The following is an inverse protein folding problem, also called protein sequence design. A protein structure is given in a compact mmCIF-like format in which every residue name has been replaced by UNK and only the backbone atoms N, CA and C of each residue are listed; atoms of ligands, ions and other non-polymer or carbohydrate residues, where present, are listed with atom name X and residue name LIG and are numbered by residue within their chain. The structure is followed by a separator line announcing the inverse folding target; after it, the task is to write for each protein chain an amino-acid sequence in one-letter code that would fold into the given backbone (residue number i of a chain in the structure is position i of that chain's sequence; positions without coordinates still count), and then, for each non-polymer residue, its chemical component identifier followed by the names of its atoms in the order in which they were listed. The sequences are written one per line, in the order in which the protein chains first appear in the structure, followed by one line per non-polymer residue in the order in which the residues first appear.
data_IF_941809208649
#
_entry.id   IF_941809208649
#
_cell.length_a   1.000
_cell.length_b   1.000
_cell.length_c   1.000
_cell.angle_alpha   90.00
_cell.angle_beta   90.00
_cell.angle_gamma   90.00
#
_symmetry.space_group_name_H-M   'P 1'
#
loop_
_entity.id
_entity.type
_entity.pdbx_description
1 polymer ?
#
# COMPACT_ATOMS: atom_id res chain seq x y z
N UNK A 1 -4.16 1.37 -12.56
CA UNK A 1 -3.20 2.00 -11.65
C UNK A 1 -1.85 0.80 -12.16
N UNK A 2 -1.84 -0.19 -13.38
CA UNK A 2 -1.03 -0.99 -14.12
C UNK A 2 -0.50 -2.11 -13.25
N UNK A 3 -1.34 -2.27 -12.15
CA UNK A 3 -0.07 -3.66 -11.22
C UNK A 3 -1.09 -5.03 -11.81
N UNK A 4 -1.70 -4.93 -12.30
CA UNK A 4 -2.78 -5.89 -12.88
C UNK A 4 -3.82 -5.79 -11.80
N UNK A 5 -4.45 -7.47 -12.46
CA UNK A 5 -6.06 -8.23 -11.65
C UNK A 5 -6.08 -8.76 -10.88
N UNK A 6 -6.36 -9.00 -9.66
CA UNK A 6 -6.37 -10.46 -8.67
C UNK A 6 -7.71 -10.94 -8.94
N UNK A 7 -6.96 -12.89 -8.65
CA UNK A 7 -7.96 -13.79 -8.77
C UNK A 7 -8.42 -13.65 -7.30
N UNK A 8 -9.84 -13.86 -7.16
CA UNK A 8 -10.19 -14.29 -5.68
C UNK A 8 -10.08 -15.94 -5.56
N UNK A 9 -9.70 -16.00 -4.32
CA UNK A 9 -9.37 -16.83 -3.19
C UNK A 9 -10.55 -17.03 -1.84
N UNK A 10 -11.19 -18.59 -2.33
CA UNK A 10 -11.88 -18.76 -1.20
C UNK A 10 -11.24 -18.69 0.30
N UNK A 11 -9.89 -19.64 0.06
CA UNK A 11 -9.48 -19.27 1.65
C UNK A 11 -9.38 -18.09 2.29
N UNK A 12 -8.73 -17.09 1.37
CA UNK A 12 -8.37 -16.00 1.64
C UNK A 12 -9.91 -15.41 1.96
N UNK A 13 -10.59 -15.59 1.41
CA UNK A 13 -12.26 -14.77 1.73
C UNK A 13 -12.32 -15.35 3.18
N UNK A 14 -12.72 -16.49 3.54
CA UNK A 14 -12.70 -17.06 4.29
C UNK A 14 -12.27 -16.90 6.00
N UNK A 15 -10.83 -16.80 5.70
CA UNK A 15 -9.98 -16.17 6.68
C UNK A 15 -9.88 -14.40 6.80
N UNK A 16 -10.49 -13.53 6.36
CA UNK A 16 -10.98 -11.95 5.61
C UNK A 16 -12.10 -12.06 6.50
N UNK A 17 -12.90 -12.73 6.69
CA UNK A 17 -14.29 -13.35 7.07
C UNK A 17 -13.70 -13.49 8.45
N UNK A 18 -13.53 -14.47 9.39
CA UNK A 18 -13.22 -14.45 10.11
C UNK A 18 -12.59 -13.81 11.22
N UNK A 19 -11.35 -13.13 10.21
CA UNK A 19 -10.81 -12.28 11.45
C UNK A 19 -11.76 -10.88 11.14
N UNK A 20 -12.06 -10.55 10.36
CA UNK A 20 -13.66 -9.51 10.59
C UNK A 20 -14.36 -9.62 11.69
N UNK A 21 -14.75 -10.72 12.04
CA UNK A 21 -15.49 -11.34 13.24
C UNK A 21 -14.89 -11.13 14.50
N UNK A 22 -13.62 -11.96 14.24
CA UNK A 22 -12.69 -11.46 15.49
C UNK A 22 -12.42 -9.82 16.32
N UNK A 23 -12.36 -8.74 14.94
CA UNK A 23 -12.48 -7.94 15.23
C UNK A 23 -13.40 -7.32 16.19
N UNK A 24 -14.82 -7.34 15.12
CA UNK A 24 -15.83 -7.31 15.85
C UNK A 24 -15.87 -7.88 17.21
N UNK A 25 -15.96 -8.91 17.70
CA UNK A 25 -16.20 -9.19 18.64
C UNK A 25 -15.48 -8.95 20.14
N UNK A 26 -14.22 -8.37 19.76
CA UNK A 26 -13.66 -7.61 20.94
C UNK A 26 -12.96 -6.28 20.44
N UNK A 27 -13.82 -5.50 19.57
CA UNK A 27 -13.59 -4.06 19.30
C UNK A 27 -12.39 -3.50 19.27
N UNK A 28 -11.55 -4.30 18.39
CA UNK A 28 -10.12 -3.92 18.06
C UNK A 28 -10.01 -3.54 16.82
N UNK A 29 -8.77 -2.49 16.31
CA UNK A 29 -8.77 -2.81 15.00
C UNK A 29 -6.96 -3.33 14.78
N UNK A 30 -6.73 -4.26 14.48
CA UNK A 30 -5.80 -4.61 14.32
C UNK A 30 -5.46 -6.15 13.25
N UNK A 31 -3.86 -6.69 12.77
CA UNK A 31 -3.66 -7.36 12.00
C UNK A 31 -4.10 -8.72 12.48
N UNK A 32 -3.23 -8.51 14.39
CA UNK A 32 -3.35 -9.91 14.76
C UNK A 32 -4.26 -10.06 15.71
N UNK A 33 -4.00 -11.68 16.03
CA UNK A 33 -5.20 -12.09 16.89
C UNK A 33 -4.45 -12.81 18.23
N UNK A 34 -5.25 -12.45 19.37
CA UNK A 34 -4.65 -12.62 20.33
C UNK A 34 -5.43 -14.09 21.03
N UNK A 35 -4.63 -15.04 21.59
CA UNK A 35 -4.77 -16.10 21.72
C UNK A 35 -5.99 -16.02 23.15
N UNK A 36 -6.70 -17.08 22.83
CA UNK A 36 -7.76 -17.19 24.38
C UNK A 36 -8.82 -16.01 24.56
N UNK A 37 -9.08 -15.16 23.40
CA UNK A 37 -9.98 -14.01 22.87
C UNK A 37 -11.32 -15.15 22.77
N UNK A 38 -12.07 -13.96 22.30
CA UNK A 38 -13.65 -14.79 21.56
C UNK A 38 -13.37 -14.75 19.98
N UNK A 39 -13.81 -15.49 19.17
CA UNK A 39 -13.51 -15.64 17.80
C UNK A 39 -12.03 -16.03 17.58
N UNK A 40 -10.92 -16.12 18.52
CA UNK A 40 -9.73 -16.20 18.03
C UNK A 40 -9.07 -17.40 17.00
N UNK A 41 -9.01 -17.37 15.94
CA UNK A 41 -8.75 -18.15 15.06
C UNK A 41 -7.18 -18.60 14.95
N UNK A 42 -6.13 -17.48 14.86
CA UNK A 42 -4.86 -17.88 14.65
C UNK A 42 -4.15 -16.16 14.79
N UNK A 43 -2.89 -16.27 15.39
CA UNK A 43 -2.21 -15.28 15.56
C UNK A 43 -2.24 -14.26 14.80
N UNK A 44 -1.79 -14.72 13.36
CA UNK A 44 -1.13 -13.69 12.69
C UNK A 44 -1.98 -13.82 10.88
N UNK A 45 -2.22 -12.98 10.07
CA UNK A 45 -2.86 -13.10 8.60
C UNK A 45 -2.37 -14.86 7.97
N UNK A 46 -0.96 -14.90 8.10
CA UNK A 46 -0.82 -16.14 7.20
C UNK A 46 -1.53 -17.78 7.94
N UNK A 47 -1.60 -17.38 9.13
CA UNK A 47 -1.91 -18.51 9.75
C UNK A 47 -3.19 -19.06 9.75
N UNK A 48 -3.97 -17.86 9.86
CA UNK A 48 -5.75 -17.41 9.69
C UNK A 48 -6.07 -17.83 8.37
N UNK A 49 -5.34 -17.80 7.49
CA UNK A 49 -5.71 -18.59 5.67
C UNK A 49 -5.14 -20.45 6.05
N UNK A 50 -4.40 -20.69 6.84
CA UNK A 50 -4.12 -21.95 6.80
C UNK A 50 -5.06 -22.76 7.50
N UNK A 51 -5.70 -21.62 9.16
CA UNK A 51 -6.96 -22.06 9.66
C UNK A 51 -7.93 -23.05 8.77
N UNK A 52 -8.60 -21.95 7.94
CA UNK A 52 -9.74 -22.10 6.93
C UNK A 52 -8.66 -23.28 5.52
N UNK A 53 -8.01 -24.04 5.33
CA UNK A 53 -7.27 -24.87 4.57
C UNK A 53 -6.49 -24.04 3.60
N UNK A 54 -6.26 -22.73 3.77
CA UNK A 54 -5.45 -22.33 1.80
C UNK A 54 -3.91 -23.01 2.35
N UNK A 55 -3.31 -22.41 1.12
CA UNK A 55 -1.56 -22.96 1.33
C UNK A 55 -0.58 -22.56 1.73
N UNK A 56 0.42 -23.44 2.26
CA UNK A 56 1.37 -23.44 3.09
C UNK A 56 2.42 -22.61 1.95
N UNK A 57 2.18 -23.21 0.40
CA UNK A 57 3.30 -22.69 -0.13
C UNK A 57 2.44 -20.67 -0.58
N UNK A 58 2.85 -19.76 -0.27
CA UNK A 58 2.26 -18.30 -0.05
C UNK A 58 2.46 -17.84 0.51
N UNK A 59 2.56 -16.50 0.21
CA UNK A 59 2.89 -15.33 1.58
C UNK A 59 1.49 -14.66 1.63
N UNK A 60 1.14 -14.19 2.73
CA UNK A 60 -0.45 -13.64 2.91
C UNK A 60 -0.19 -12.01 3.44
N UNK A 61 -0.09 -11.43 2.58
CA UNK A 61 -0.45 -9.93 3.30
C UNK A 61 -1.56 -9.53 3.84
N UNK A 62 -2.28 -8.52 4.52
CA UNK A 62 -3.19 -8.32 5.00
C UNK A 62 -3.39 -6.27 4.80
N UNK A 63 -4.57 -6.00 4.23
CA UNK A 63 -5.56 -4.62 4.79
C UNK A 63 -6.53 -4.50 5.52
N UNK A 64 -6.53 -3.82 6.73
CA UNK A 64 -7.88 -3.66 7.16
C UNK A 64 -8.13 -2.70 7.29
N UNK A 65 -9.39 -2.51 7.40
CA UNK A 65 -10.25 -0.89 7.55
C UNK A 65 -11.80 -1.01 8.26
N UNK A 66 -11.66 0.35 9.07
CA UNK A 66 -12.62 0.08 9.67
C UNK A 66 -13.50 1.44 9.61
N UNK A 67 -14.51 1.49 8.87
CA UNK A 67 -15.50 3.25 8.58
C UNK A 67 -16.66 2.69 7.89
N UNK A 68 -17.19 3.77 6.88
CA UNK A 68 -17.97 3.53 6.12
C UNK A 68 -17.50 2.99 5.00
N UNK A 69 -18.21 1.42 4.53
CA UNK A 69 -18.01 0.56 3.40
C UNK A 69 -17.81 1.36 1.81
N UNK A 70 -18.13 2.08 1.55
CA UNK A 70 -18.36 2.53 0.21
C UNK A 70 -17.00 3.24 0.14
N UNK A 71 -16.45 3.66 1.12
CA UNK A 71 -15.11 4.34 1.24
C UNK A 71 -14.15 3.52 1.71
N UNK A 72 -14.25 1.41 1.79
CA UNK A 72 -12.92 1.17 2.48
C UNK A 72 -11.43 0.95 1.42
N UNK A 73 -11.41 0.94 -0.24
CA UNK A 73 -11.09 0.83 -1.10
C UNK A 73 -10.26 2.19 -1.31
N UNK A 74 -11.32 2.87 -1.11
CA UNK A 74 -10.31 4.57 -1.16
C UNK A 74 -9.86 5.02 -0.32
N UNK A 75 -10.14 4.38 1.19
CA UNK A 75 -9.38 4.13 2.70
C UNK A 75 -7.72 4.03 1.83
N UNK A 76 -7.82 2.91 1.79
CA UNK A 76 -6.58 1.88 1.34
C UNK A 76 -5.40 2.78 0.31
N UNK A 77 -6.24 3.13 -0.97
CA UNK A 77 -5.79 3.88 -2.34
C UNK A 77 -4.89 5.31 -1.31
N UNK A 78 -5.77 5.84 -0.38
CA UNK A 78 -5.75 7.00 -0.14
C UNK A 78 -4.44 7.30 1.29
N UNK A 79 -3.76 6.09 1.55
CA UNK A 79 -3.16 6.24 2.45
C UNK A 79 -1.16 5.53 2.51
N UNK A 80 -0.23 5.51 2.57
CA UNK A 80 1.25 5.34 2.28
C UNK A 80 1.03 3.22 2.15
N UNK A 81 1.03 2.82 3.37
CA UNK A 81 1.37 1.58 3.43
C UNK A 81 0.40 0.62 3.00
N UNK A 82 -1.27 1.09 3.50
CA UNK A 82 -1.85 0.25 2.54
C UNK A 82 -2.29 -0.07 1.27
N UNK A 83 -1.67 1.60 0.64
CA UNK A 83 -1.69 1.99 -1.04
C UNK A 83 -0.33 0.50 -1.54
N UNK A 84 0.91 0.70 -0.84
CA UNK A 84 1.74 -0.06 -0.69
C UNK A 84 1.51 -1.83 -1.36
N UNK A 85 0.26 -2.20 -0.28
CA UNK A 85 -0.12 -3.47 0.23
C UNK A 85 -1.08 -3.92 -0.94
N UNK A 86 -2.18 -2.48 -1.40
CA UNK A 86 -3.13 -3.38 -2.30
C UNK A 86 -2.41 -3.28 -4.13
N UNK A 87 -0.82 -2.45 -3.97
CA UNK A 87 -0.54 -2.28 -5.39
C UNK A 87 0.67 -3.24 -5.25
N UNK A 88 0.86 -4.25 -4.52
CA UNK A 88 2.04 -4.88 -4.83
C UNK A 88 1.79 -6.25 -5.68
N UNK A 89 2.89 -6.92 -5.93
CA UNK A 89 2.74 -7.88 -6.73
C UNK A 89 1.74 -9.13 -6.26
N UNK A 90 0.71 -8.85 -5.61
CA UNK A 90 0.01 -9.83 -5.52
C UNK A 90 -1.01 -10.39 -6.69
N UNK A 91 -1.08 -12.04 -6.56
CA UNK A 91 -1.83 -12.52 -7.18
C UNK A 91 -3.30 -12.69 -7.47
N UNK A 92 -3.29 -13.48 -5.81
CA UNK A 92 -4.98 -13.98 -5.50
C UNK A 92 -5.38 -12.18 -4.15
N UNK A 93 -6.72 -12.67 -3.88
CA UNK A 93 -7.82 -11.93 -3.08
C UNK A 93 -8.88 -11.96 -2.30
N UNK A 94 -8.70 -12.21 -1.20
CA UNK A 94 -10.26 -12.46 -0.04
C UNK A 94 -10.62 -11.34 0.11
N UNK A 95 -11.63 -10.93 0.47
CA UNK A 95 -12.61 -9.51 0.89
C UNK A 95 -13.47 -10.73 1.60
N UNK A 96 -13.95 -9.09 3.16
CA UNK A 96 -14.78 -9.05 3.89
C UNK A 96 -15.26 -7.86 4.40
N UNK A 97 -16.31 -7.72 4.25
CA UNK A 97 -16.83 -6.06 3.97
C UNK A 97 -17.96 -6.21 4.94
N UNK A 98 -18.45 -6.13 5.82
CA UNK A 98 -19.75 -5.78 6.93
C UNK A 98 -19.89 -4.81 7.94
N UNK A 99 -20.52 -4.72 8.70
CA UNK A 99 -21.05 -3.77 10.04
C UNK A 99 -19.58 -2.79 9.95
N UNK A 100 -19.29 -2.33 8.96
CA UNK A 100 -18.11 -1.26 8.96
C UNK A 100 -16.98 -1.42 8.92
N UNK A 101 -16.80 -2.68 9.00
CA UNK A 101 -15.20 -3.68 8.88
C UNK A 101 -15.07 -3.87 7.50
N UNK A 102 -13.67 -3.92 7.30
CA UNK A 102 -13.37 -4.42 5.68
C UNK A 102 -11.78 -4.95 5.97
N UNK A 103 -11.84 -6.18 5.27
CA UNK A 103 -10.37 -7.02 5.53
C UNK A 103 -10.09 -7.48 3.95
N UNK A 104 -9.26 -7.20 3.92
CA UNK A 104 -8.34 -7.52 2.76
C UNK A 104 -7.43 -8.40 2.51
N UNK A 105 -7.36 -9.61 2.41
CA UNK A 105 -6.10 -10.42 3.08
C UNK A 105 -5.57 -10.47 1.31
N UNK A 106 -4.42 -10.32 0.59
CA UNK A 106 -4.04 -11.04 -0.41
C UNK A 106 -2.79 -12.19 -0.55
N UNK A 107 -2.87 -12.85 -1.71
CA UNK A 107 -1.71 -13.57 -1.42
C UNK A 107 -0.60 -13.65 -2.51
N UNK A 108 0.45 -14.16 -2.56
CA UNK A 108 1.54 -14.41 -3.69
C UNK A 108 1.84 -15.77 -3.54
N UNK A 109 1.76 -17.02 -4.64
CA UNK A 109 1.92 -18.23 -4.97
C UNK A 109 3.25 -18.51 -5.90
N UNK A 110 3.01 -17.54 -6.52
CA UNK A 110 4.32 -17.66 -7.62
C UNK A 110 5.94 -17.58 -6.80
N UNK A 111 6.15 -16.86 -5.49
CA UNK A 111 7.17 -17.29 -4.90
C UNK A 111 7.60 -18.23 -3.83
N UNK A 112 6.99 -19.63 -4.87
CA UNK A 112 7.17 -21.02 -4.47
C UNK A 112 7.98 -21.32 -3.68
N UNK A 113 8.11 -21.44 -2.53
CA UNK A 113 9.58 -22.09 -1.80
C UNK A 113 9.27 -22.19 -0.40
N UNK A 114 8.82 -21.16 0.07
CA UNK A 114 8.35 -21.07 1.16
C UNK A 114 7.00 -20.49 1.56
N UNK A 115 6.54 -19.86 3.01
CA UNK A 115 5.00 -19.32 2.94
C UNK A 115 5.38 -18.56 4.39
N UNK A 116 4.33 -17.49 4.64
CA UNK A 116 4.45 -16.71 5.55
C UNK A 116 3.44 -15.39 5.67
N UNK A 117 3.76 -14.58 7.10
CA UNK A 117 3.24 -13.57 7.12
C UNK A 117 4.16 -12.35 6.48
N UNK A 118 3.04 -11.32 5.45
CA UNK A 118 3.84 -10.07 5.05
C UNK A 118 3.11 -9.98 3.71
N UNK A 119 3.84 -8.71 2.90
CA UNK A 119 3.60 -8.56 1.77
C UNK A 119 4.97 -9.34 1.29
N UNK A 120 4.97 -9.87 0.21
CA UNK A 120 6.68 -10.53 -0.59
C UNK A 120 6.64 -9.79 -1.32
N UNK A 121 7.89 -9.56 -1.23
CA UNK A 121 8.93 -8.45 -2.33
C UNK A 121 9.53 -9.07 -3.68
N UNK A 122 8.74 -10.11 -4.18
CA UNK A 122 9.42 -11.45 -4.98
C UNK A 122 8.52 -12.32 -5.24
N UNK A 123 8.44 -13.08 -6.93
CA UNK A 123 7.44 -13.55 -7.62
C UNK A 123 6.26 -12.65 -7.39
N UNK A 124 5.21 -13.36 -7.87
CA UNK A 124 3.88 -12.53 -7.69
C UNK A 124 3.63 -11.63 -9.40
N UNK A 125 2.74 -11.25 -9.48
CA UNK A 125 2.32 -10.53 -10.49
C UNK A 125 3.90 -9.41 -11.09
N UNK A 126 4.29 -9.20 -12.14
CA UNK A 126 4.87 -8.40 -11.88
C UNK A 126 4.99 -7.44 -13.41
N UNK A 127 5.60 -6.18 -13.12
CA UNK A 127 5.71 -5.18 -13.83
C UNK A 127 6.19 -5.50 -14.96
N UNK A 128 6.25 -4.77 -16.19
CA UNK A 128 7.44 -4.88 -17.58
C UNK A 128 8.57 -3.94 -16.92
N UNK A 129 9.80 -4.24 -16.78
CA UNK A 129 10.78 -3.91 -16.98
C UNK A 129 11.13 -2.32 -17.78
N UNK A 130 11.72 -1.77 -17.08
CA UNK A 130 11.27 0.28 -17.61
C UNK A 130 10.26 0.62 -16.99
N UNK A 131 9.14 -0.06 -16.91
CA UNK A 131 7.79 0.87 -16.81
C UNK A 131 7.49 1.14 -15.14
N UNK A 132 6.88 1.80 -14.25
CA UNK A 132 6.26 2.11 -13.49
C UNK A 132 4.92 2.43 -13.08
N UNK A 133 4.27 1.75 -11.83
CA UNK A 133 2.84 2.17 -11.81
C UNK A 133 2.74 3.07 -10.58
N UNK A 134 1.56 4.30 -10.67
CA UNK A 134 1.72 5.19 -10.10
C UNK A 134 0.47 5.25 -9.53
N UNK A 135 0.02 6.43 -8.28
CA UNK A 135 -1.17 6.68 -7.84
C UNK A 135 -1.05 7.87 -7.38
N UNK A 136 -2.43 8.85 -7.28
CA UNK A 136 -3.47 8.68 -8.61
C UNK A 136 -3.38 8.21 -9.43
N UNK A 137 -3.74 7.62 -10.29
CA UNK A 137 -3.43 7.28 -11.89
C UNK A 137 -3.67 8.58 -12.79
N UNK A 138 -3.98 8.55 -13.72
CA UNK A 138 -4.58 9.68 -14.77
C UNK A 138 -6.13 10.15 -14.42
N UNK A 139 -6.78 11.14 -14.02
CA UNK A 139 -7.87 11.59 -14.42
C UNK A 139 -8.06 11.28 -13.11
N UNK A 140 -7.82 10.31 -12.08
CA UNK A 140 -8.49 9.78 -10.61
C UNK A 140 -8.80 11.38 -10.31
N UNK A 141 -9.80 11.22 -9.00
CA UNK A 141 -10.69 11.88 -8.45
C UNK A 141 -10.39 11.46 -6.61
N UNK A 142 -9.52 11.59 -6.13
CA UNK A 142 -9.39 11.54 -5.18
C UNK A 142 -9.51 12.84 -3.47
N UNK A 143 -9.65 12.06 -2.26
CA UNK A 143 -10.38 13.25 -1.03
C UNK A 143 -8.42 14.45 -1.12
N UNK A 144 -8.64 15.07 -0.34
CA UNK A 144 -7.28 16.25 -0.92
C UNK A 144 -6.98 15.66 0.82
N UNK A 145 -7.44 15.11 1.96
CA UNK A 145 -7.29 14.74 2.80
C UNK A 145 -6.78 13.47 3.11
N UNK A 146 -5.55 13.13 3.89
CA UNK A 146 -5.22 11.78 4.68
C UNK A 146 -4.95 12.14 5.87
N UNK A 147 -5.35 10.96 6.56
CA UNK A 147 -5.08 11.30 9.01
C UNK A 147 -4.20 10.01 8.19
N UNK A 148 -2.60 10.62 8.80
CA UNK A 148 -1.58 9.42 8.96
C UNK A 148 -1.71 8.71 10.34
N UNK A 149 -2.40 8.98 11.16
CA UNK A 149 -2.47 8.42 12.89
C UNK A 149 -3.61 7.19 12.33
N UNK A 150 -4.20 7.22 11.29
CA UNK A 150 -5.20 5.49 10.65
C UNK A 150 -4.36 4.44 9.99
N UNK A 151 -2.67 5.04 10.08
CA UNK A 151 -2.24 3.39 9.71
C UNK A 151 -1.25 3.55 10.84
N UNK A 152 -1.04 2.04 10.81
CA UNK A 152 -0.13 1.31 11.77
C UNK A 152 0.63 0.54 11.19
N UNK A 153 2.06 0.88 11.24
CA UNK A 153 2.59 1.91 11.53
C UNK A 153 2.38 3.16 11.39
N UNK A 154 2.51 4.26 12.15
CA UNK A 154 2.23 5.48 11.54
C UNK A 154 3.43 6.35 10.33
N UNK A 155 3.21 6.34 9.10
CA UNK A 155 3.87 7.40 8.38
C UNK A 155 4.06 8.41 8.27
N UNK A 156 3.52 9.55 9.40
CA UNK A 156 3.55 10.46 9.56
C UNK A 156 3.58 11.12 10.78
N UNK A 157 4.32 10.41 12.14
CA UNK A 157 3.52 10.82 13.17
C UNK A 157 3.77 12.65 13.77
N UNK A 158 4.65 13.00 13.66
CA UNK A 158 4.24 14.51 13.17
C UNK A 158 3.73 15.33 12.71
N UNK A 159 2.62 14.64 11.37
CA UNK A 159 1.33 15.10 11.00
C UNK A 159 0.30 14.60 11.84
N UNK A 160 -0.40 15.50 12.16
CA UNK A 160 -2.10 15.28 12.76
C UNK A 160 -2.51 14.93 11.18
N UNK A 161 -2.86 15.82 9.93
CA UNK A 161 -2.97 15.98 9.09
C UNK A 161 -2.07 15.86 7.68
N UNK A 162 -2.44 15.64 6.71
CA UNK A 162 -1.54 15.26 4.92
C UNK A 162 -2.89 15.62 4.32
N UNK A 163 -1.89 15.75 2.72
CA UNK A 163 -2.97 15.31 1.87
C UNK A 163 -2.59 13.94 1.38
N UNK A 164 -3.25 13.53 0.07
CA UNK A 164 -3.55 12.14 -0.24
C UNK A 164 -1.46 12.09 -0.73
N UNK A 165 -1.53 10.59 -0.58
CA UNK A 165 0.06 10.24 -0.87
C UNK A 165 -0.11 9.91 -2.03
N UNK A 166 0.69 10.14 -3.03
CA UNK A 166 1.09 10.18 -4.47
C UNK A 166 2.24 9.46 -4.61
N UNK A 167 2.04 7.94 -4.93
CA UNK A 167 3.09 6.59 -5.32
C UNK A 167 3.30 6.76 -6.51
N UNK A 168 5.15 6.72 -6.63
CA UNK A 168 5.21 5.53 -7.91
C UNK A 168 5.96 4.03 -7.39
N UNK A 169 5.85 3.70 -8.51
CA UNK A 169 6.51 2.07 -7.82
C UNK A 169 7.30 1.40 -9.30
N UNK A 170 7.99 0.55 -9.12
CA UNK A 170 8.44 0.07 -9.71
C UNK A 170 8.89 -1.55 -10.05
N UNK A 171 8.85 -2.71 -10.47
CA UNK A 171 9.47 -3.92 -10.40
C UNK A 171 10.64 -4.76 -9.22
N UNK A 172 10.49 -5.39 -8.12
CA UNK A 172 11.53 -5.66 -7.72
C UNK A 172 11.52 -7.32 -8.12
N UNK A 173 12.45 -7.75 -8.96
CA UNK A 173 12.93 -8.67 -9.59
C UNK A 173 13.58 -9.62 -8.15
N UNK A 174 14.54 -8.97 -7.97
CA UNK A 174 15.72 -9.11 -6.94
C UNK A 174 16.42 -8.68 -5.83
N UNK A 175 16.24 -9.08 -4.57
CA UNK A 175 16.54 -8.44 -3.51
C UNK A 175 17.40 -7.61 -3.55
N UNK A 176 18.02 -7.22 -4.64
CA UNK A 176 19.28 -6.13 -4.66
C UNK A 176 18.33 -4.68 -5.85
N UNK A 177 17.47 -4.85 -6.00
CA UNK A 177 16.70 -3.56 -7.20
C UNK A 177 16.39 -2.78 -5.77
N UNK A 178 16.72 -1.57 -6.45
CA UNK A 178 16.37 -0.76 -5.98
C UNK A 178 15.46 0.60 -6.92
N UNK A 179 14.99 1.47 -6.30
CA UNK A 179 14.08 2.68 -7.33
C UNK A 179 15.00 3.91 -5.98
N UNK A 180 15.78 4.71 -6.70
CA UNK A 180 15.75 5.76 -6.19
C UNK A 180 15.20 7.28 -6.67
N UNK A 181 15.06 8.14 -5.86
CA UNK A 181 14.62 9.48 -6.51
C UNK A 181 15.45 10.37 -6.46
N UNK A 182 15.20 10.81 -7.75
CA UNK A 182 15.96 12.07 -8.29
C UNK A 182 15.20 13.38 -7.85
N UNK A 183 13.89 13.24 -8.18
CA UNK A 183 12.70 14.55 -8.31
C UNK A 183 11.40 13.94 -8.16
N UNK A 184 10.33 14.50 -6.93
CA UNK A 184 9.38 14.30 -6.72
C UNK A 184 8.67 15.11 -6.46
N UNK A 185 7.80 16.10 -7.36
CA UNK A 185 7.04 16.93 -6.60
C UNK A 185 5.80 16.81 -7.05
N UNK A 186 4.57 17.91 -6.68
CA UNK A 186 3.26 18.01 -6.77
C UNK A 186 3.08 19.57 -6.93
N UNK A 187 2.39 19.43 -8.16
CA UNK A 187 2.10 21.28 -8.58
C UNK A 187 0.62 21.08 -8.39
N UNK A 188 -0.08 22.17 -8.04
CA UNK A 188 -1.90 22.27 -7.46
C UNK A 188 -2.13 23.32 -8.93
N UNK A 189 -3.12 23.85 -8.73
CA UNK A 189 -4.25 25.02 -9.77
C UNK A 189 -2.89 25.87 -9.59
N UNK A 190 -2.93 26.58 -11.11
CA UNK A 190 -2.15 27.23 -11.63
C UNK A 190 -0.61 26.88 -11.26
N UNK A 191 0.08 26.20 -11.14
CA UNK A 191 1.24 25.79 -11.24
C UNK A 191 2.07 25.85 -9.63
N UNK A 192 1.72 26.08 -8.91
CA UNK A 192 2.36 26.30 -7.58
C UNK A 192 2.68 25.26 -6.96
N UNK A 193 4.09 25.23 -6.28
CA UNK A 193 4.10 24.00 -5.77
C UNK A 193 3.74 23.84 -4.32
N UNK A 194 3.31 22.28 -3.91
CA UNK A 194 2.74 22.08 -2.96
C UNK A 194 3.91 21.25 -2.19
N UNK A 195 3.82 22.32 -1.06
CA UNK A 195 4.93 21.15 0.29
C UNK A 195 4.49 19.71 0.57
N UNK A 196 5.58 19.28 0.42
CA UNK A 196 5.68 18.02 0.35
C UNK A 196 6.85 16.98 1.17
N UNK A 197 7.12 16.01 1.03
CA UNK A 197 8.16 15.09 1.71
C UNK A 197 8.25 13.82 1.20
N UNK A 198 9.48 13.48 0.47
CA UNK A 198 9.70 12.09 -0.15
C UNK A 198 10.03 10.95 0.69
N UNK A 199 9.41 9.65 0.58
CA UNK A 199 9.23 8.63 1.28
C UNK A 199 10.42 7.83 0.86
N UNK A 200 11.54 6.86 1.60
CA UNK A 200 12.24 6.25 0.49
C UNK A 200 12.12 5.11 1.22
N UNK A 201 12.46 3.72 1.22
CA UNK A 201 12.82 2.85 1.98
C UNK A 201 14.40 2.71 2.02
N UNK A 202 14.60 2.24 3.02
CA UNK A 202 15.96 2.41 3.33
C UNK A 202 17.34 2.41 2.57
N UNK A 203 16.99 1.13 1.27
CA UNK A 203 18.02 0.64 0.40
C UNK A 203 17.99 1.93 -0.50
N UNK A 204 16.75 2.63 -0.37
CA UNK A 204 17.17 3.90 -1.89
C UNK A 204 17.34 4.84 -1.21
N UNK A 205 17.49 5.12 0.02
CA UNK A 205 17.69 7.12 0.66
C UNK A 205 19.53 7.13 0.16
N UNK A 206 20.50 5.99 -0.19
CA UNK A 206 21.75 6.91 -0.39
C UNK A 206 22.13 7.46 -1.42
N UNK A 207 20.91 6.71 -2.75
CA UNK A 207 20.99 7.09 -4.02
C UNK A 207 19.83 7.61 -4.32
N UNK A 208 19.31 8.76 -3.51
CA UNK A 208 18.10 9.20 -3.51
C UNK A 208 18.65 10.56 -3.26
N UNK A 209 17.15 11.87 -3.40
CA UNK A 209 17.97 13.47 -3.01
C UNK A 209 18.35 13.31 -1.66
N UNK A 210 18.86 13.87 -1.28
CA UNK A 210 19.11 14.36 0.41
C UNK A 210 18.27 14.54 1.14
N UNK A 211 17.02 15.44 0.58
CA UNK A 211 15.96 15.50 0.91
C UNK A 211 14.66 14.23 1.48
N UNK A 212 14.91 13.23 0.73
CA UNK A 212 14.49 12.12 1.46
C UNK A 212 13.92 11.74 2.48
N UNK A 213 12.96 10.93 3.06
CA UNK A 213 13.39 10.33 4.33
C UNK A 213 12.90 9.47 3.94
N UNK A 214 13.64 8.55 5.59
CA UNK A 214 13.60 6.99 5.22
C UNK A 214 12.49 6.29 5.97
N UNK A 215 12.13 5.19 5.52
CA UNK A 215 10.99 4.66 5.79
C UNK A 215 11.07 3.37 6.20
N UNK A 216 11.35 2.90 7.01
CA UNK A 216 11.59 1.07 7.03
C UNK A 216 10.44 0.25 6.81
N UNK A 217 9.27 0.70 6.90
CA UNK A 217 7.90 -0.14 6.46
C UNK A 217 7.87 0.30 4.94
N UNK A 218 8.54 1.00 4.73
CA UNK A 218 8.24 1.16 2.81
C UNK A 218 9.18 0.13 2.63
N UNK A 219 8.86 -0.81 1.05
CA UNK A 219 9.70 -1.81 0.52
C UNK A 219 9.72 -1.53 -0.54
N UNK A 220 11.12 -1.97 -1.00
CA UNK A 220 12.01 -1.85 -2.44
C UNK A 220 10.97 -1.70 -4.01
N UNK A 221 11.79 -0.82 -4.24
CA UNK A 221 10.88 -0.48 -6.05
C UNK A 221 9.69 0.29 -5.55
N UNK A 222 9.50 1.21 -4.16
CA UNK A 222 8.46 2.35 -3.98
C UNK A 222 8.44 3.30 -3.89
N UNK A 223 8.40 4.51 -3.96
CA UNK A 223 8.32 5.85 -3.17
C UNK A 223 7.14 6.80 -3.19
N UNK A 224 6.95 7.21 -1.72
CA UNK A 224 6.01 7.74 -1.55
C UNK A 224 6.61 9.87 -1.45
N UNK A 225 5.73 10.90 -2.50
CA UNK A 225 5.05 12.01 -2.01
C UNK A 225 3.91 11.90 -1.14
N UNK A 226 4.41 12.77 -0.36
CA UNK A 226 3.71 13.05 1.11
C UNK A 226 3.16 14.55 0.92
N UNK A 227 1.92 14.94 1.05
CA UNK A 227 1.87 16.57 1.00
C UNK A 227 1.82 16.31 2.45
N UNK A 228 2.62 17.97 3.13
CA UNK A 228 2.25 18.23 4.54
C UNK A 228 1.32 18.17 5.01
N UNK A 229 0.44 18.81 4.00
CA UNK A 229 -0.95 19.69 4.63
C UNK A 229 -2.25 18.81 3.62
N UNK A 230 -3.78 18.80 3.94
CA UNK A 230 -4.69 18.72 2.91
C UNK A 230 -4.70 19.78 2.04
N UNK A 231 -4.87 19.26 0.66
CA UNK A 231 -4.92 19.87 -0.61
C UNK A 231 -5.94 20.12 -0.65
N UNK A 232 -6.68 21.54 -1.25
CA UNK A 232 -7.66 22.30 -1.83
C UNK A 232 -8.20 21.44 -2.43
N UNK A 233 -9.66 21.50 -3.14
CA UNK A 233 -10.29 20.65 -4.42
C UNK A 233 -9.37 21.60 -5.87
N UNK A 234 -9.14 20.93 -6.70
CA UNK A 234 -8.37 21.26 -7.72
C UNK A 234 -7.51 20.02 -8.61
N UNK A 235 -7.43 20.62 -9.70
CA UNK A 235 -6.23 19.74 -10.41
C UNK A 235 -4.66 19.98 -10.46
N UNK A 236 -4.27 18.88 -10.10
CA UNK A 236 -2.73 18.48 -9.43
C UNK A 236 -2.30 17.93 -10.14
N UNK A 237 -0.53 17.91 -10.66
CA UNK A 237 0.15 17.38 -11.42
C UNK A 237 1.39 17.15 -10.64
N UNK A 238 1.68 15.65 -10.47
CA UNK A 238 2.52 14.80 -10.03
C UNK A 238 4.08 14.62 -11.09
N UNK A 239 5.01 14.77 -10.91
CA UNK A 239 6.12 14.30 -11.60
C UNK A 239 7.21 13.74 -10.70
N UNK A 240 7.44 12.11 -11.35
CA UNK A 240 8.74 11.62 -10.84
C UNK A 240 9.73 11.85 -11.56
N UNK A 241 10.62 11.66 -11.12
CA UNK A 241 12.05 11.47 -11.76
C UNK A 241 12.82 10.47 -10.85
N UNK A 242 13.66 9.55 -11.17
CA UNK A 242 14.50 8.66 -10.57
C UNK A 242 14.89 7.62 -10.99
N UNK A 243 15.61 6.17 -10.85
CA UNK A 243 16.36 5.18 -11.97
C UNK A 243 15.85 4.10 -10.57
N UNK A 244 15.34 3.15 -11.33
CA UNK A 244 15.62 1.62 -11.41
C UNK A 244 17.18 0.72 -11.65
N UNK A 245 18.01 0.53 -10.59
CA UNK A 245 19.02 0.16 -11.03
C UNK A 245 20.06 0.97 -11.49
N UNK A 246 19.64 2.17 -11.47
CA UNK A 246 21.07 3.15 -12.47
C UNK A 246 19.54 3.90 -13.73
N UNK A 247 19.08 2.77 -13.94
CA UNK A 247 18.23 3.13 -15.61
C UNK A 247 17.13 4.23 -15.00
N UNK A 248 17.22 5.38 -15.60
CA UNK A 248 16.39 6.09 -15.26
C UNK A 248 14.78 6.20 -15.73
N UNK A 249 14.06 7.06 -14.87
CA UNK A 249 12.67 6.46 -15.09
C UNK A 249 11.86 7.83 -14.51
N UNK A 250 11.05 8.58 -15.46
CA UNK A 250 10.11 9.72 -15.35
C UNK A 250 9.28 9.34 -15.80
N UNK A 251 8.52 10.07 -14.88
CA UNK A 251 6.56 10.29 -15.00
C UNK A 251 5.85 11.80 -14.95
N UNK A 252 5.24 11.93 -15.48
CA UNK A 252 4.77 13.24 -14.86
C UNK A 252 3.00 12.96 -15.25
N UNK A 253 1.94 13.06 -14.73
CA UNK A 253 0.59 12.29 -14.61
C UNK A 253 -0.28 13.94 -13.42
N UNK A 254 -1.73 13.81 -14.00
CA UNK A 254 -2.58 14.78 -13.67
C UNK A 254 -4.23 13.69 -12.49
N UNK A 255 -3.83 14.33 -11.90
CA UNK A 255 -5.70 14.26 -11.06
C UNK A 255 -6.00 15.11 -10.25
N UNK A 256 -7.25 15.00 -10.22
CA UNK A 256 -8.18 16.28 -9.33
C UNK A 256 -8.21 15.61 -8.00
N UNK A 257 -8.21 16.89 -6.65
CA UNK A 257 -8.57 16.37 -5.71
C UNK A 257 -10.23 17.20 -5.26
N UNK A 258 -10.94 16.52 -4.39
CA UNK A 258 -11.68 16.77 -3.76
C UNK A 258 -11.76 17.14 -2.46
#
# INVERSE_FOLDING_TARGET
MGVGALRQDAALDAAAENHLEYMKLNAVMSHTEIPGTPGFTRSDPYQQVLAVGGSHKQWVGQNAYSGELAGCLAAMAGSVYHLQGITSNQETIGLAMRDNYCVANFGVVSAAGTGGYGLAQWGGQQLPPNTGAYYPVDNASVHGLFIPGGEIPNPAPDLARAGPPIMFRVNVEKPSDVLTVSNFILRGPGGNSVPARILVPIESKPGSVASAIEDASLYRGVAFLLPTQPIAAGTYTATFAGARNGVAISKSWSFTAY
#
